data_IF_662658188493
#
_entry.id   IF_662658188493
#
_cell.length_a   1.000
_cell.length_b   1.000
_cell.length_c   1.000
_cell.angle_alpha   90.00
_cell.angle_beta   90.00
_cell.angle_gamma   90.00
#
_symmetry.space_group_name_H-M   'P 1'
#
loop_
_entity.id
_entity.type
_entity.pdbx_description
1 polymer ?
#
# COMPACT_ATOMS: atom_id res chain seq x y z
N UNK A 1 63.46 -26.61 6.93
CA UNK A 1 62.56 -26.05 6.38
C UNK A 1 61.18 -26.61 6.62
N UNK A 2 60.74 -28.22 6.10
CA UNK A 2 59.65 -28.86 6.36
C UNK A 2 58.76 -28.69 7.69
N UNK A 3 59.35 -28.40 9.02
CA UNK A 3 58.59 -28.35 10.20
C UNK A 3 58.45 -26.80 10.47
N UNK A 4 59.21 -25.60 9.53
CA UNK A 4 58.78 -24.57 9.96
C UNK A 4 57.37 -24.41 8.59
N UNK A 5 57.20 -24.40 7.64
CA UNK A 5 56.09 -24.26 6.88
C UNK A 5 54.46 -25.27 7.72
N UNK A 6 54.97 -26.15 8.34
CA UNK A 6 53.68 -26.86 9.02
C UNK A 6 53.42 -26.35 9.93
N UNK A 7 54.31 -25.72 10.89
CA UNK A 7 53.96 -24.73 11.68
C UNK A 7 53.27 -23.64 11.39
N UNK A 8 53.85 -22.69 10.67
CA UNK A 8 53.13 -21.52 9.84
C UNK A 8 51.62 -21.88 9.41
N UNK A 9 51.48 -22.80 8.58
CA UNK A 9 50.33 -23.11 8.07
C UNK A 9 49.09 -23.92 9.26
N UNK A 10 49.49 -24.02 10.48
CA UNK A 10 48.79 -24.49 11.10
C UNK A 10 48.12 -23.15 12.00
N UNK A 11 49.60 -22.19 12.55
CA UNK A 11 49.64 -21.03 13.09
C UNK A 11 48.88 -19.82 12.55
N UNK A 12 49.02 -19.76 11.04
CA UNK A 12 47.93 -18.41 10.87
C UNK A 12 46.53 -18.97 10.45
N UNK A 13 46.15 -19.81 10.26
CA UNK A 13 44.67 -20.23 10.14
C UNK A 13 43.74 -19.98 11.79
N UNK A 14 44.53 -20.85 12.55
CA UNK A 14 44.02 -20.60 13.84
C UNK A 14 44.59 -19.67 14.85
N UNK A 15 45.37 -18.69 14.55
CA UNK A 15 45.44 -16.81 14.65
C UNK A 15 44.51 -16.43 13.91
N UNK A 16 43.71 -16.50 13.02
CA UNK A 16 42.61 -16.01 12.30
C UNK A 16 41.32 -16.47 12.74
N UNK A 17 40.84 -17.91 13.21
CA UNK A 17 39.78 -17.99 13.94
C UNK A 17 39.71 -17.76 15.33
N UNK A 18 40.69 -17.81 15.72
CA UNK A 18 40.42 -17.69 17.49
C UNK A 18 41.08 -16.53 18.23
N UNK A 19 41.77 -15.40 17.36
CA UNK A 19 42.62 -14.10 17.82
C UNK A 19 41.37 -13.56 17.26
N UNK A 20 40.97 -13.43 15.95
CA UNK A 20 40.04 -12.09 15.65
C UNK A 20 38.78 -12.18 16.22
N UNK A 21 38.17 -13.39 16.69
CA UNK A 21 36.81 -12.80 17.78
C UNK A 21 37.39 -12.13 19.07
N UNK A 22 38.18 -12.93 19.67
CA UNK A 22 38.85 -12.17 20.86
C UNK A 22 39.47 -10.52 20.50
N UNK A 23 40.04 -9.85 19.59
CA UNK A 23 40.25 -8.96 19.03
C UNK A 23 39.28 -7.50 19.06
N UNK A 24 37.67 -8.82 18.45
CA UNK A 24 36.47 -8.08 18.20
C UNK A 24 35.96 -7.55 19.54
N UNK A 25 35.93 -8.76 20.26
CA UNK A 25 35.49 -8.07 22.04
C UNK A 25 35.90 -7.35 22.45
N UNK A 26 38.03 -7.22 22.12
CA UNK A 26 38.38 -6.16 22.60
C UNK A 26 38.01 -4.47 22.44
N UNK A 27 37.63 -4.73 20.68
CA UNK A 27 37.15 -3.57 20.31
C UNK A 27 36.17 -3.07 20.65
N UNK A 28 34.95 -3.80 21.19
CA UNK A 28 33.67 -3.30 21.73
C UNK A 28 34.59 -2.27 23.25
N UNK A 29 35.39 -3.02 23.70
CA UNK A 29 35.88 -2.08 25.02
C UNK A 29 36.32 -1.11 25.42
N UNK A 30 37.45 -1.43 23.89
CA UNK A 30 38.55 -0.13 24.28
C UNK A 30 37.57 1.32 23.24
N UNK A 31 36.91 1.33 22.12
CA UNK A 31 36.77 1.86 20.99
C UNK A 31 35.22 2.02 21.41
N UNK A 32 34.45 1.70 22.98
CA UNK A 32 33.71 2.27 22.84
C UNK A 32 32.49 3.35 22.27
N UNK A 33 33.52 4.37 23.05
CA UNK A 33 33.03 5.86 22.86
C UNK A 33 32.75 6.01 20.83
N UNK A 34 33.99 5.41 20.37
CA UNK A 34 34.07 5.69 19.12
C UNK A 34 32.58 4.86 18.29
N UNK A 35 32.52 3.88 18.83
CA UNK A 35 31.19 2.90 18.20
C UNK A 35 29.69 4.19 18.63
N UNK A 36 30.01 4.60 19.61
CA UNK A 36 28.69 5.49 20.47
C UNK A 36 28.52 7.17 19.21
N UNK A 37 29.54 7.14 18.46
CA UNK A 37 29.74 8.29 18.03
C UNK A 37 29.33 8.11 16.40
N UNK A 38 29.90 6.96 16.16
CA UNK A 38 29.41 6.33 15.11
C UNK A 38 27.78 6.33 14.85
N UNK A 39 27.56 5.70 15.55
CA UNK A 39 25.76 5.17 16.13
C UNK A 39 25.19 6.62 15.79
N UNK A 40 25.90 7.84 16.28
CA UNK A 40 25.03 9.01 16.36
C UNK A 40 25.70 9.58 15.28
N UNK A 41 25.93 9.48 14.07
CA UNK A 41 26.39 10.35 12.61
C UNK A 41 25.56 9.37 12.10
N UNK A 42 25.28 7.95 11.65
CA UNK A 42 24.16 7.44 11.18
C UNK A 42 23.14 7.74 11.25
N UNK A 43 22.77 8.01 12.74
CA UNK A 43 20.84 8.50 13.20
C UNK A 43 20.82 9.76 12.99
N UNK A 44 22.10 11.10 12.56
CA UNK A 44 21.73 11.54 12.02
C UNK A 44 21.53 11.94 10.94
N UNK A 45 22.09 11.40 9.66
CA UNK A 45 22.12 11.27 8.56
C UNK A 45 20.50 10.23 8.05
N UNK A 46 19.95 9.52 8.67
CA UNK A 46 19.06 8.34 8.85
C UNK A 46 18.03 9.31 9.11
N UNK A 47 17.95 10.56 9.97
CA UNK A 47 17.14 11.85 9.93
C UNK A 47 17.05 13.01 9.19
N UNK A 48 17.71 13.04 8.76
CA UNK A 48 17.89 13.82 7.32
C UNK A 48 17.02 13.07 6.05
N UNK A 49 17.04 11.59 6.09
CA UNK A 49 16.70 10.91 5.02
C UNK A 49 14.84 10.51 5.34
N UNK A 50 14.86 10.49 6.60
CA UNK A 50 13.46 10.02 7.44
C UNK A 50 12.35 11.74 6.83
N UNK A 51 13.17 13.13 7.20
CA UNK A 51 12.29 14.20 6.60
C UNK A 51 12.26 14.35 5.31
N UNK A 52 13.15 13.89 4.47
CA UNK A 52 12.82 13.90 3.01
C UNK A 52 11.46 12.61 2.67
N UNK A 53 11.85 11.53 3.24
CA UNK A 53 10.44 10.54 2.70
C UNK A 53 9.51 11.22 3.66
N UNK A 54 9.24 11.52 4.97
CA UNK A 54 7.84 12.49 4.87
C UNK A 54 7.20 13.66 4.45
N UNK A 55 8.07 14.41 3.68
CA UNK A 55 7.45 15.11 2.77
C UNK A 55 7.29 14.30 1.48
N UNK A 56 7.70 13.54 1.14
CA UNK A 56 7.06 12.70 0.00
C UNK A 56 5.92 12.04 0.52
N UNK A 57 5.86 11.65 1.40
CA UNK A 57 4.36 10.96 2.62
C UNK A 57 3.22 12.25 2.72
N UNK A 58 3.78 13.54 2.98
CA UNK A 58 2.86 14.25 2.71
C UNK A 58 2.19 15.07 1.62
N UNK A 59 3.07 14.65 0.77
CA UNK A 59 2.70 14.98 -0.77
C UNK A 59 1.66 13.99 -1.21
N UNK A 60 2.16 12.34 -1.10
CA UNK A 60 1.41 11.58 -1.84
C UNK A 60 -0.20 11.66 -0.85
N UNK A 61 0.07 11.86 0.52
CA UNK A 61 -1.17 12.31 1.22
C UNK A 61 -2.22 13.57 0.73
N UNK A 62 -1.76 14.94 0.02
CA UNK A 62 -2.42 15.77 -0.17
C UNK A 62 -2.52 15.64 -1.70
N UNK A 63 -2.49 14.07 -2.62
CA UNK A 63 -2.40 13.97 -3.51
C UNK A 63 -3.65 12.97 -3.45
N UNK A 64 -4.49 12.63 -2.48
CA UNK A 64 -5.49 11.37 -2.22
C UNK A 64 -4.46 9.84 -2.40
N UNK A 65 -3.62 9.80 -2.00
CA UNK A 65 -2.74 8.17 -2.81
C UNK A 65 -2.90 7.51 -0.53
N UNK A 66 -2.99 6.51 -1.18
CA UNK A 66 -2.30 5.55 0.27
C UNK A 66 -1.32 5.30 0.28
N UNK A 67 -0.36 5.29 1.38
CA UNK A 67 1.18 5.15 1.63
C UNK A 67 1.20 3.72 1.33
N UNK A 68 2.22 3.06 0.77
CA UNK A 68 3.20 1.84 0.69
C UNK A 68 3.32 1.39 2.15
N UNK A 69 2.58 -0.01 2.70
CA UNK A 69 2.78 -0.72 4.19
C UNK A 69 4.19 -0.85 4.19
N UNK A 70 5.47 -0.68 3.08
CA UNK A 70 6.67 -0.82 3.26
C UNK A 70 7.38 0.46 3.87
N UNK A 71 6.75 1.72 3.55
CA UNK A 71 7.07 3.56 3.97
C UNK A 71 7.04 3.42 5.73
N UNK A 72 5.55 2.88 5.84
CA UNK A 72 5.19 2.97 6.99
C UNK A 72 5.82 2.19 7.67
N UNK A 73 6.10 1.07 7.77
CA UNK A 73 7.41 0.01 8.04
C UNK A 73 8.64 0.54 8.35
N UNK A 74 9.05 0.89 7.35
CA UNK A 74 10.79 1.76 7.51
C UNK A 74 10.42 2.63 8.69
N UNK A 75 9.51 3.62 9.10
CA UNK A 75 9.44 4.96 9.45
C UNK A 75 9.39 4.64 10.83
N UNK A 76 8.55 3.61 11.39
CA UNK A 76 8.72 2.87 12.97
C UNK A 76 9.60 2.14 12.77
N UNK A 77 10.99 2.12 12.19
CA UNK A 77 11.51 1.44 12.32
C UNK A 77 12.74 2.02 12.56
N UNK A 78 12.98 3.49 11.63
CA UNK A 78 13.46 4.56 12.18
C UNK A 78 13.36 5.40 13.40
N UNK A 79 12.17 5.88 14.03
CA UNK A 79 11.67 6.05 14.74
C UNK A 79 12.41 4.92 16.50
N UNK A 80 12.13 3.71 16.04
CA UNK A 80 12.46 3.12 16.82
C UNK A 80 14.09 2.90 17.50
N UNK A 81 14.35 3.02 16.17
CA UNK A 81 16.51 2.93 16.43
C UNK A 81 16.93 4.21 16.80
N UNK A 82 15.50 5.81 16.74
CA UNK A 82 16.38 6.75 17.10
C UNK A 82 15.98 6.66 18.74
N UNK A 83 14.95 6.57 18.98
CA UNK A 83 14.90 6.25 20.34
C UNK A 83 16.06 5.38 21.73
N UNK A 84 15.89 3.99 20.75
CA UNK A 84 16.83 3.14 20.88
C UNK A 84 18.85 3.82 21.07
N UNK A 85 19.14 4.77 20.43
CA UNK A 85 20.17 5.68 20.09
C UNK A 85 20.12 5.99 21.22
N UNK A 86 19.15 7.34 21.54
CA UNK A 86 19.25 8.39 22.78
C UNK A 86 19.00 7.10 23.71
N UNK A 87 18.86 6.41 24.33
CA UNK A 87 18.99 5.63 25.18
C UNK A 87 20.82 5.00 25.50
N UNK A 88 21.32 4.89 24.33
CA UNK A 88 23.05 4.10 24.31
C UNK A 88 23.53 5.45 24.52
N UNK A 89 23.30 6.61 24.07
CA UNK A 89 24.21 7.84 24.49
C UNK A 89 24.06 8.49 25.88
N UNK A 90 22.33 8.68 26.34
CA UNK A 90 22.73 8.55 27.78
C UNK A 90 23.15 7.66 28.73
N UNK A 91 23.07 6.37 28.12
CA UNK A 91 24.20 5.09 28.91
C UNK A 91 25.40 5.46 29.01
N UNK A 92 25.94 6.47 27.78
CA UNK A 92 27.51 6.78 27.65
C UNK A 92 27.99 8.00 29.42
N UNK A 93 26.70 8.66 29.89
CA UNK A 93 26.87 10.17 30.11
C UNK A 93 26.64 9.10 31.77
N UNK A 94 26.50 8.33 31.90
CA UNK A 94 25.81 7.55 32.96
C UNK A 94 27.39 6.55 33.77
N UNK A 95 28.21 6.49 32.78
CA UNK A 95 29.50 5.43 32.92
C UNK A 95 30.04 5.94 33.91
N UNK A 96 29.92 6.31 35.24
CA UNK A 96 30.45 6.89 36.72
C UNK A 96 31.36 5.33 36.64
N UNK A 97 32.49 6.47 37.33
CA UNK A 97 34.32 5.48 37.55
C UNK A 97 34.10 4.98 39.02
N UNK A 98 33.60 3.63 39.37
CA UNK A 98 33.46 3.21 40.71
C UNK A 98 34.41 2.92 40.94
N UNK A 99 35.23 3.74 42.36
CA UNK A 99 36.34 3.53 42.46
C UNK A 99 36.22 3.26 44.27
N UNK A 100 36.45 1.83 44.68
CA UNK A 100 36.75 0.83 45.62
C UNK A 100 38.26 2.48 45.67
N UNK A 101 38.44 3.42 47.17
CA UNK A 101 39.21 4.19 47.04
C UNK A 101 40.72 4.10 46.99
N UNK A 102 41.46 2.87 46.02
CA UNK A 102 42.50 2.82 46.19
C UNK A 102 42.70 2.19 44.51
N UNK A 103 42.08 2.22 43.83
CA UNK A 103 42.19 1.84 42.15
C UNK A 103 40.57 2.32 41.28
N UNK A 104 41.25 3.23 40.25
CA UNK A 104 40.36 3.96 39.40
C UNK A 104 39.71 2.80 38.30
N UNK A 105 39.40 2.05 38.73
CA UNK A 105 38.64 0.63 37.58
C UNK A 105 37.78 1.44 36.53
N UNK A 106 37.75 1.45 35.65
CA UNK A 106 36.49 1.90 34.65
C UNK A 106 35.87 0.94 34.54
N UNK A 107 34.17 1.25 34.38
CA UNK A 107 33.18 0.07 34.20
C UNK A 107 33.58 -0.72 33.08
N UNK A 108 34.56 -1.83 33.71
CA UNK A 108 34.70 -2.34 31.75
C UNK A 108 33.79 -2.96 31.33
N UNK A 109 32.79 -3.68 32.12
CA UNK A 109 31.63 -4.35 31.73
C UNK A 109 30.63 -3.45 31.05
N UNK A 110 30.48 -2.38 31.58
CA UNK A 110 29.69 -1.29 31.00
C UNK A 110 29.65 -0.28 29.49
N UNK A 111 31.15 -0.43 29.72
CA UNK A 111 31.74 0.01 28.42
C UNK A 111 32.09 -0.67 26.91
N UNK A 112 31.65 -2.35 27.68
CA UNK A 112 32.06 -3.58 26.38
C UNK A 112 30.83 -3.32 25.95
N UNK A 113 29.53 -3.10 26.85
CA UNK A 113 27.94 -3.59 26.62
C UNK A 113 27.94 -2.45 25.51
N UNK A 114 28.14 -1.29 25.76
CA UNK A 114 27.61 -0.05 25.04
C UNK A 114 28.46 -0.43 24.18
N UNK A 115 29.79 0.00 23.91
CA UNK A 115 30.13 -0.42 22.13
C UNK A 115 29.47 -1.71 21.56
N UNK A 116 29.61 -2.72 22.33
CA UNK A 116 28.74 -3.83 21.52
C UNK A 116 27.59 -3.40 21.07
N UNK A 117 26.22 -2.78 21.84
CA UNK A 117 25.50 -2.34 21.56
C UNK A 117 25.30 -1.50 20.65
N UNK A 118 25.96 0.14 20.34
CA UNK A 118 26.32 1.12 19.41
C UNK A 118 26.71 0.23 18.36
N UNK A 119 27.39 -0.32 18.04
CA UNK A 119 28.11 -1.32 16.74
C UNK A 119 26.97 -2.08 16.29
N UNK A 120 26.26 -2.89 17.05
CA UNK A 120 25.24 -3.69 16.26
C UNK A 120 23.77 -2.45 15.72
N UNK A 121 23.69 -1.40 16.51
CA UNK A 121 22.51 -0.58 15.99
C UNK A 121 22.98 0.30 14.85
N UNK A 122 24.55 0.66 14.69
CA UNK A 122 25.42 1.04 13.60
C UNK A 122 25.03 0.20 12.25
N UNK A 123 24.61 -1.03 12.31
CA UNK A 123 24.66 -2.20 11.32
C UNK A 123 23.12 -2.15 11.09
N UNK A 124 22.00 -1.59 11.86
CA UNK A 124 20.77 -1.67 11.59
C UNK A 124 20.83 -0.18 10.80
N UNK A 125 21.38 0.82 11.47
CA UNK A 125 21.27 1.95 10.37
C UNK A 125 21.46 1.85 9.48
N UNK A 126 22.70 1.28 9.29
CA UNK A 126 23.37 1.23 7.50
C UNK A 126 22.73 0.39 7.03
N UNK A 127 21.44 -0.02 7.45
CA UNK A 127 20.68 -1.27 6.84
C UNK A 127 19.29 -0.35 6.39
N UNK A 128 19.13 0.69 7.25
CA UNK A 128 17.88 1.47 6.97
C UNK A 128 17.97 2.34 5.61
N UNK A 129 18.98 3.03 6.36
CA UNK A 129 19.71 3.88 5.28
C UNK A 129 20.09 3.34 3.65
N UNK A 130 20.37 2.07 3.57
CA UNK A 130 20.09 1.21 2.23
C UNK A 130 18.21 1.37 1.89
N UNK A 131 17.67 0.91 2.75
CA UNK A 131 16.38 0.81 2.58
C UNK A 131 15.64 1.59 2.30
N UNK A 132 15.95 3.16 3.09
CA UNK A 132 15.08 4.34 2.64
C UNK A 132 15.31 4.63 1.48
N UNK A 133 15.53 4.30 0.58
CA UNK A 133 15.64 5.11 -0.85
C UNK A 133 14.23 4.60 -1.78
N UNK A 134 13.16 5.95 -1.74
CA UNK A 134 11.77 5.46 -2.55
C UNK A 134 11.55 6.44 -3.45
N UNK A 135 11.69 6.13 -4.78
CA UNK A 135 10.89 7.05 -5.72
C UNK A 135 9.90 7.62 -5.78
N UNK A 136 8.59 6.67 -5.07
CA UNK A 136 7.62 7.27 -5.09
C UNK A 136 7.23 6.03 -3.55
N UNK A 137 6.25 6.86 -2.94
CA UNK A 137 5.68 6.53 -1.41
C UNK A 137 4.18 5.48 -1.67
N UNK A 138 3.23 6.40 -2.23
CA UNK A 138 2.15 6.27 -2.59
C UNK A 138 1.82 5.79 -3.92
N UNK A 139 0.60 4.86 -3.59
CA UNK A 139 -0.50 4.48 -4.99
C UNK A 139 -1.99 5.30 -4.76
N UNK A 140 -2.39 5.54 -5.50
CA UNK A 140 -3.85 6.03 -6.04
C UNK A 140 -4.75 4.95 -5.80
N UNK A 141 -5.19 4.80 -4.51
CA UNK A 141 -6.42 3.67 -4.49
C UNK A 141 -7.55 4.16 -5.21
N UNK A 142 -8.27 3.20 -5.90
CA UNK A 142 -9.51 3.39 -6.40
C UNK A 142 -10.58 4.13 -5.67
N UNK A 143 -11.08 5.36 -6.29
CA UNK A 143 -11.95 6.41 -5.35
C UNK A 143 -12.85 5.41 -4.86
N UNK A 144 -12.87 5.80 -3.59
CA UNK A 144 -14.11 5.76 -2.60
C UNK A 144 -15.10 6.73 -3.15
N UNK A 145 -16.56 6.26 -3.50
CA UNK A 145 -17.29 7.33 -3.52
C UNK A 145 -17.21 8.43 -2.75
N UNK A 146 -17.44 9.29 -2.68
CA UNK A 146 -18.16 11.08 -1.90
C UNK A 146 -19.29 10.20 -1.56
N UNK A 147 -19.92 10.48 0.06
CA UNK A 147 -21.25 9.84 -0.05
C UNK A 147 -22.13 11.38 0.28
N UNK A 148 -22.56 11.51 -1.27
CA UNK A 148 -23.42 12.73 -0.68
C UNK A 148 -24.75 12.29 -0.48
N UNK A 149 -24.55 12.22 0.91
CA UNK A 149 -26.25 11.65 1.54
C UNK A 149 -26.97 13.17 1.11
N UNK A 150 -28.06 13.00 0.22
CA UNK A 150 -28.86 13.99 0.10
C UNK A 150 -30.62 13.33 -0.11
N UNK A 151 -31.42 13.72 1.02
CA UNK A 151 -32.69 13.36 1.69
C UNK A 151 -33.02 14.24 0.30
N UNK A 152 -33.98 13.11 -0.36
CA UNK A 152 -35.20 13.85 -1.48
C UNK A 152 -36.55 12.94 -0.57
N UNK A 153 -37.20 13.35 0.03
CA UNK A 153 -38.40 13.05 0.69
C UNK A 153 -39.56 12.73 -0.69
N UNK A 154 -39.98 11.27 -1.42
CA UNK A 154 -40.65 11.10 -1.80
C UNK A 154 -41.80 9.95 -1.05
N UNK A 155 -43.23 10.36 -1.93
CA UNK A 155 -44.29 9.95 -1.49
C UNK A 155 -44.38 8.33 -0.95
N UNK A 156 -45.08 7.90 -0.29
CA UNK A 156 -45.31 6.60 0.58
C UNK A 156 -45.68 5.49 -0.33
N UNK A 157 -45.97 5.84 -1.22
CA UNK A 157 -46.83 5.06 -2.50
C UNK A 157 -45.47 4.51 -3.81
N UNK A 158 -44.84 5.62 -3.99
CA UNK A 158 -43.43 5.60 -4.80
C UNK A 158 -42.36 4.86 -4.52
N UNK A 159 -42.10 4.71 -2.82
CA UNK A 159 -41.84 4.05 -2.02
C UNK A 159 -41.59 2.75 -2.32
N UNK A 160 -42.98 1.67 -1.87
CA UNK A 160 -43.33 0.94 -2.11
C UNK A 160 -42.97 0.07 -3.27
N UNK A 161 -43.83 0.62 -4.38
CA UNK A 161 -43.51 0.08 -5.55
C UNK A 161 -41.56 -0.08 -6.07
N UNK A 162 -41.32 0.85 -5.77
CA UNK A 162 -39.72 1.49 -6.17
C UNK A 162 -38.79 0.07 -5.82
N UNK A 163 -38.93 0.26 -4.44
CA UNK A 163 -38.63 -1.08 -2.92
C UNK A 163 -38.62 -2.56 -3.83
N UNK A 164 -40.26 -2.95 -4.16
CA UNK A 164 -40.08 -3.94 -4.58
C UNK A 164 -39.64 -4.15 -5.84
N UNK A 165 -39.66 -3.30 -6.86
CA UNK A 165 -38.39 -3.56 -8.11
C UNK A 165 -36.48 -3.43 -7.79
N UNK A 166 -36.74 -2.49 -6.60
CA UNK A 166 -35.42 -2.61 -6.88
C UNK A 166 -34.58 -4.15 -6.03
N UNK A 167 -35.52 -4.79 -5.41
CA UNK A 167 -35.56 -6.14 -4.92
C UNK A 167 -35.59 -7.11 -6.23
N UNK A 168 -36.20 -7.06 -6.87
CA UNK A 168 -36.35 -7.59 -8.01
C UNK A 168 -35.08 -7.56 -8.80
N UNK A 169 -34.80 -6.44 -8.92
CA UNK A 169 -33.46 -6.51 -9.67
C UNK A 169 -32.15 -6.84 -8.75
N UNK A 170 -32.46 -6.86 -7.43
CA UNK A 170 -31.17 -7.08 -6.56
C UNK A 170 -30.75 -8.68 -6.86
N UNK A 171 -32.16 -9.34 -6.78
CA UNK A 171 -32.22 -11.26 -6.43
C UNK A 171 -31.91 -11.75 -8.53
N UNK A 172 -32.40 -11.04 -8.95
CA UNK A 172 -31.53 -11.27 -10.85
C UNK A 172 -30.77 -11.03 -10.73
N UNK A 173 -29.84 -9.73 -10.11
CA UNK A 173 -28.34 -9.79 -10.13
C UNK A 173 -27.58 -10.76 -9.47
N UNK A 174 -27.94 -11.63 -8.74
CA UNK A 174 -27.56 -12.46 -7.66
C UNK A 174 -27.50 -13.59 -8.50
N UNK A 175 -28.52 -13.93 -9.37
CA UNK A 175 -28.38 -15.02 -10.45
C UNK A 175 -27.42 -15.20 -11.21
N UNK A 176 -26.45 -16.47 -11.17
CA UNK A 176 -25.30 -16.70 -11.62
C UNK A 176 -25.76 -16.75 -13.64
N UNK A 177 -26.51 -17.13 -13.78
CA UNK A 177 -27.24 -16.57 -15.07
C UNK A 177 -27.75 -15.41 -15.49
N UNK A 178 -27.66 -14.68 -15.09
CA UNK A 178 -28.23 -13.46 -15.71
C UNK A 178 -26.84 -12.57 -15.85
N UNK A 179 -26.64 -12.37 -17.11
CA UNK A 179 -25.69 -11.63 -17.77
C UNK A 179 -26.02 -10.18 -18.06
N UNK A 180 -27.15 -9.66 -18.18
CA UNK A 180 -27.94 -8.56 -18.33
C UNK A 180 -29.21 -7.88 -17.60
N UNK A 181 -29.54 -7.03 -16.77
CA UNK A 181 -30.41 -6.51 -16.36
C UNK A 181 -30.81 -5.42 -17.06
N UNK A 182 -32.09 -5.27 -17.84
CA UNK A 182 -32.27 -3.90 -18.44
C UNK A 182 -33.69 -3.19 -17.51
N UNK A 183 -33.38 -1.97 -17.58
CA UNK A 183 -34.63 -1.10 -16.39
C UNK A 183 -34.93 0.05 -17.38
N UNK A 184 -36.19 -0.46 -17.62
CA UNK A 184 -36.48 0.51 -18.74
C UNK A 184 -37.91 1.19 -18.54
N UNK A 185 -38.39 2.69 -19.06
CA UNK A 185 -39.59 3.47 -18.32
C UNK A 185 -39.79 4.62 -19.02
N UNK A 186 -40.82 5.51 -18.88
CA UNK A 186 -41.08 6.68 -19.32
C UNK A 186 -39.75 7.73 -18.27
N UNK A 187 -39.59 8.65 -19.39
CA UNK A 187 -38.65 10.03 -18.57
C UNK A 187 -39.08 10.87 -17.33
N UNK A 188 -38.74 10.84 -16.13
CA UNK A 188 -38.92 11.83 -15.12
C UNK A 188 -39.41 10.39 -14.07
N UNK A 189 -39.33 8.97 -14.10
CA UNK A 189 -40.01 8.28 -13.51
C UNK A 189 -39.12 7.60 -12.12
N UNK A 190 -37.83 8.21 -12.60
CA UNK A 190 -36.86 8.01 -10.99
C UNK A 190 -35.99 6.91 -11.44
N UNK A 191 -36.02 6.36 -12.64
CA UNK A 191 -34.89 4.93 -13.16
C UNK A 191 -33.68 5.15 -12.88
N UNK A 192 -32.50 6.36 -12.85
CA UNK A 192 -31.45 6.72 -12.24
C UNK A 192 -30.88 6.95 -11.08
N UNK A 193 -32.19 7.75 -10.42
CA UNK A 193 -32.08 7.13 -8.84
C UNK A 193 -32.30 5.64 -7.72
N UNK A 194 -33.18 4.70 -8.99
CA UNK A 194 -33.30 3.60 -8.68
C UNK A 194 -32.43 2.56 -8.94
N UNK A 195 -31.06 3.19 -9.65
CA UNK A 195 -30.03 2.16 -10.71
C UNK A 195 -28.82 2.58 -9.27
N UNK A 196 -28.75 4.14 -8.91
CA UNK A 196 -27.94 4.62 -7.90
C UNK A 196 -27.96 3.87 -6.76
N UNK A 197 -29.54 3.76 -5.80
CA UNK A 197 -30.17 2.95 -4.93
C UNK A 197 -30.01 1.12 -4.88
N UNK A 198 -29.79 0.91 -6.02
CA UNK A 198 -29.39 -0.59 -6.70
C UNK A 198 -27.48 -0.71 -6.44
N UNK A 199 -26.81 0.15 -6.97
CA UNK A 199 -25.53 0.43 -6.61
C UNK A 199 -24.81 0.25 -4.77
N UNK A 200 -25.34 0.72 -4.94
CA UNK A 200 -25.32 1.52 -3.43
C UNK A 200 -25.42 0.05 -2.13
N UNK A 201 -26.59 -0.40 -2.94
CA UNK A 201 -27.12 -2.02 -1.72
C UNK A 201 -25.81 -2.90 -2.05
N UNK A 202 -25.81 -3.14 -3.42
CA UNK A 202 -24.77 -4.35 -3.83
C UNK A 202 -23.33 -3.83 -3.05
N UNK A 203 -22.57 -2.69 -3.34
CA UNK A 203 -21.79 -2.44 -2.50
C UNK A 203 -21.38 -2.47 -1.05
N UNK A 204 -22.82 -1.97 -0.44
CA UNK A 204 -22.79 -2.13 0.93
C UNK A 204 -22.94 -4.00 1.35
N UNK A 205 -23.68 -4.80 0.81
CA UNK A 205 -23.55 -6.10 0.71
C UNK A 205 -22.71 -7.14 0.45
N UNK A 206 -21.71 -6.36 -0.45
CA UNK A 206 -20.67 -6.81 -1.24
C UNK A 206 -20.47 -7.74 -1.87
N UNK A 207 -21.92 -8.28 -3.04
CA UNK A 207 -22.49 -8.83 -3.95
C UNK A 207 -21.84 -9.29 -4.81
N UNK A 208 -20.77 -7.64 -5.41
CA UNK A 208 -20.24 -8.13 -6.31
C UNK A 208 -18.93 -7.22 -5.92
N UNK A 209 -17.48 -7.88 -5.90
CA UNK A 209 -16.44 -7.65 -5.83
C UNK A 209 -16.29 -5.84 -5.87
N UNK A 210 -16.55 -5.42 -7.53
CA UNK A 210 -16.41 -3.65 -7.52
C UNK A 210 -17.41 -3.58 -8.64
N UNK A 211 -18.17 -2.30 -8.72
CA UNK A 211 -18.89 -1.93 -9.29
C UNK A 211 -18.46 -0.47 -9.87
N UNK A 212 -19.08 -0.64 -11.82
CA UNK A 212 -18.31 0.44 -12.53
C UNK A 212 -19.71 1.19 -12.76
N UNK A 213 -19.84 2.38 -13.40
CA UNK A 213 -20.87 3.29 -13.38
C UNK A 213 -20.10 4.05 -14.90
N UNK A 214 -21.25 3.82 -16.34
CA UNK A 214 -21.07 5.20 -16.88
C UNK A 214 -22.06 5.70 -17.44
N UNK A 215 -21.88 7.00 -17.76
CA UNK A 215 -23.65 7.76 -18.38
C UNK A 215 -23.19 7.88 -19.61
N UNK A 216 -24.47 7.73 -20.42
CA UNK A 216 -24.38 7.94 -22.25
C UNK A 216 -24.82 9.16 -22.82
N UNK A 217 -25.26 9.71 -21.73
CA UNK A 217 -26.27 11.24 -22.23
C UNK A 217 -25.85 12.11 -23.15
N UNK A 218 -24.16 11.82 -22.86
CA UNK A 218 -23.21 13.31 -23.88
C UNK A 218 -23.09 12.17 -25.05
N UNK A 219 -23.08 12.65 -26.09
CA UNK A 219 -22.94 12.13 -27.52
C UNK A 219 -22.23 10.75 -27.47
N UNK A 220 -22.46 9.05 -27.82
CA UNK A 220 -21.64 8.57 -27.12
C UNK A 220 -20.74 8.13 -27.78
N UNK A 221 -19.39 8.50 -27.34
CA UNK A 221 -18.19 7.86 -27.79
C UNK A 221 -17.78 7.29 -27.29
N UNK A 222 -17.43 6.17 -27.65
CA UNK A 222 -16.59 4.56 -27.15
C UNK A 222 -15.70 4.78 -26.02
N UNK A 223 -14.93 5.29 -26.44
CA UNK A 223 -13.80 5.72 -25.25
C UNK A 223 -13.94 6.87 -24.34
N UNK A 224 -15.03 7.97 -24.17
CA UNK A 224 -15.38 8.31 -22.85
C UNK A 224 -15.94 7.22 -22.17
N UNK A 225 -16.91 6.30 -22.52
CA UNK A 225 -17.72 4.98 -21.69
C UNK A 225 -16.36 4.35 -21.42
N UNK A 226 -15.35 3.80 -22.41
CA UNK A 226 -14.34 3.14 -21.43
C UNK A 226 -13.66 3.91 -20.59
N UNK A 227 -12.71 5.24 -20.98
CA UNK A 227 -12.76 5.75 -19.72
C UNK A 227 -13.20 6.08 -18.38
N UNK A 228 -14.55 6.57 -18.49
CA UNK A 228 -15.29 6.19 -16.87
C UNK A 228 -15.18 4.81 -16.39
N UNK A 229 -15.55 3.76 -17.02
CA UNK A 229 -15.35 2.29 -16.59
C UNK A 229 -14.22 1.97 -16.00
N UNK A 230 -13.13 2.41 -16.98
CA UNK A 230 -11.50 2.08 -16.70
C UNK A 230 -10.97 2.68 -15.26
N UNK A 231 -11.39 3.91 -15.34
CA UNK A 231 -11.03 5.20 -13.74
C UNK A 231 -11.68 3.94 -12.53
N UNK A 232 -12.82 4.21 -12.48
CA UNK A 232 -13.52 3.20 -11.76
C UNK A 232 -13.15 1.69 -11.32
N UNK A 233 -12.70 1.11 -12.22
CA UNK A 233 -11.62 -0.29 -12.43
C UNK A 233 -10.29 -0.57 -12.30
N UNK A 234 -9.95 0.68 -11.50
CA UNK A 234 -8.07 0.96 -12.06
C UNK A 234 -7.82 0.46 -12.87
N UNK A 235 -7.91 0.45 -14.32
CA UNK A 235 -7.30 0.23 -15.26
C UNK A 235 -6.92 1.35 -15.85
N UNK A 236 -5.47 1.12 -16.62
CA UNK A 236 -4.78 2.29 -17.22
C UNK A 236 -5.47 1.71 -18.56
N UNK A 237 -5.80 2.47 -19.13
CA UNK A 237 -5.59 2.39 -21.08
C UNK A 237 -5.36 3.43 -21.81
N UNK A 238 -4.08 2.52 -22.20
CA UNK A 238 -3.24 3.83 -23.04
C UNK A 238 -3.24 3.28 -24.82
N UNK A 239 -3.93 2.24 -25.46
CA UNK A 239 -3.92 1.50 -26.77
C UNK A 239 -4.65 3.22 -27.46
N UNK A 240 -3.78 3.16 -28.88
CA UNK A 240 -4.30 3.97 -29.97
C UNK A 240 -5.60 4.18 -30.49
N UNK A 241 -6.00 2.98 -30.68
CA UNK A 241 -6.81 1.83 -31.51
C UNK A 241 -8.34 1.31 -30.46
N UNK A 242 -9.68 1.74 -31.04
CA UNK A 242 -10.16 1.67 -30.33
C UNK A 242 -10.56 -0.47 -30.51
N UNK A 243 -10.52 -1.07 -31.55
CA UNK A 243 -10.17 -2.44 -30.76
C UNK A 243 -9.48 -2.51 -29.36
N UNK A 244 -7.93 -2.37 -29.64
CA UNK A 244 -6.91 -2.35 -28.44
C UNK A 244 -7.46 -2.41 -27.13
N UNK A 245 -8.51 -1.01 -27.41
CA UNK A 245 -9.03 -0.53 -25.89
C UNK A 245 -10.21 -1.82 -25.45
N UNK A 246 -11.23 -1.73 -26.80
CA UNK A 246 -12.06 -2.97 -26.28
C UNK A 246 -11.60 -4.19 -26.13
N UNK A 247 -10.21 -4.64 -26.41
CA UNK A 247 -9.90 -5.85 -25.93
C UNK A 247 -9.42 -5.96 -24.18
N UNK A 248 -8.56 -4.50 -23.82
CA UNK A 248 -7.66 -4.81 -22.81
C UNK A 248 -9.09 -4.67 -21.55
N UNK A 249 -10.68 -3.81 -22.33
CA UNK A 249 -11.74 -3.91 -21.20
C UNK A 249 -12.10 -5.35 -21.14
N UNK A 250 -12.74 -5.95 -22.39
CA UNK A 250 -12.92 -7.16 -22.09
C UNK A 250 -12.10 -8.55 -21.53
N UNK A 251 -10.52 -8.00 -21.34
CA UNK A 251 -9.81 -8.69 -20.57
C UNK A 251 -9.89 -8.32 -18.95
N UNK A 252 -10.31 -7.17 -18.89
CA UNK A 252 -10.12 -6.57 -17.39
C UNK A 252 -11.80 -7.32 -17.08
N UNK A 253 -12.84 -7.33 -17.87
CA UNK A 253 -14.12 -7.65 -17.05
C UNK A 253 -14.46 -9.23 -17.55
N UNK A 254 -13.03 -9.93 -17.71
CA UNK A 254 -13.56 -11.62 -18.15
C UNK A 254 -12.46 -12.30 -17.66
N UNK A 255 -11.11 -11.56 -17.38
CA UNK A 255 -10.38 -12.37 -16.34
C UNK A 255 -10.27 -12.11 -14.97
N UNK A 256 -10.04 -13.12 -13.92
CA UNK A 256 -10.01 -12.80 -12.69
C UNK A 256 -10.95 -13.51 -11.99
N UNK A 257 -11.12 -14.03 -10.90
CA UNK A 257 -12.32 -14.33 -9.84
C UNK A 257 -13.21 -13.33 -9.25
N UNK A 258 -12.65 -12.30 -9.88
CA UNK A 258 -14.23 -10.96 -9.16
C UNK A 258 -15.02 -11.16 -10.31
N UNK A 259 -16.08 -10.84 -9.62
CA UNK A 259 -17.25 -10.21 -9.71
C UNK A 259 -17.54 -9.14 -10.35
N UNK A 260 -17.93 -8.19 -11.26
CA UNK A 260 -18.19 -6.56 -11.65
C UNK A 260 -19.35 -6.93 -11.95
N UNK A 261 -20.05 -6.00 -11.48
CA UNK A 261 -21.52 -5.11 -12.35
C UNK A 261 -21.04 -3.75 -12.65
N UNK A 262 -21.52 -3.85 -13.80
CA UNK A 262 -21.35 -2.88 -15.12
C UNK A 262 -22.74 -2.02 -15.25
N UNK A 263 -22.74 -1.07 -14.88
CA UNK A 263 -23.67 -0.02 -15.00
C UNK A 263 -23.93 1.25 -16.17
N UNK A 264 -24.73 0.77 -16.89
CA UNK A 264 -24.73 2.18 -18.35
C UNK A 264 -25.94 2.87 -17.90
N UNK A 265 -25.86 4.39 -17.63
CA UNK A 265 -26.82 4.78 -17.58
C UNK A 265 -27.48 5.75 -18.63
N UNK A 266 -28.52 6.31 -18.55
CA UNK A 266 -29.22 7.27 -19.74
C UNK A 266 -28.74 6.61 -20.78
N UNK A 267 -29.12 5.70 -21.16
CA UNK A 267 -28.85 4.88 -22.02
C UNK A 267 -30.36 4.93 -23.34
N UNK A 268 -29.85 5.75 -24.68
CA UNK A 268 -31.14 6.48 -25.43
C UNK A 268 -31.52 5.58 -26.42
N UNK A 269 -29.78 4.60 -27.22
CA UNK A 269 -29.47 4.24 -28.26
C UNK A 269 -28.96 3.07 -28.49
N UNK A 270 -28.73 1.94 -28.80
CA UNK A 270 -28.47 0.74 -29.30
C UNK A 270 -26.76 0.72 -28.27
N UNK A 271 -27.04 0.14 -27.64
CA UNK A 271 -25.00 0.28 -27.34
C UNK A 271 -24.41 -1.39 -27.85
N UNK A 272 -23.65 -0.64 -28.68
CA UNK A 272 -22.39 -2.01 -29.10
C UNK A 272 -21.37 -2.53 -27.68
N UNK A 273 -22.20 -3.21 -26.76
CA UNK A 273 -21.16 -4.25 -26.02
C UNK A 273 -19.76 -4.57 -26.49
N UNK A 274 -19.43 -5.30 -27.37
CA UNK A 274 -18.39 -5.19 -28.04
C UNK A 274 -17.51 -4.48 -28.63
N UNK A 275 -17.75 -3.58 -29.04
CA UNK A 275 -16.87 -2.00 -29.21
C UNK A 275 -17.03 -1.32 -28.09
N UNK A 276 -17.22 -1.47 -26.53
CA UNK A 276 -17.59 -1.19 -25.53
C UNK A 276 -16.32 -2.00 -24.53
N UNK A 277 -16.26 -3.51 -25.07
CA UNK A 277 -15.18 -4.61 -24.32
C UNK A 277 -16.04 -5.22 -23.32
N UNK A 278 -17.64 -4.82 -23.30
CA UNK A 278 -18.48 -5.69 -22.31
C UNK A 278 -19.03 -6.99 -22.54
N UNK A 279 -18.69 -8.38 -21.89
CA UNK A 279 -18.50 -9.36 -21.93
C UNK A 279 -19.82 -9.89 -22.34
N UNK A 280 -20.57 -10.19 -23.34
CA UNK A 280 -22.24 -10.40 -23.07
C UNK A 280 -21.74 -12.54 -22.92
N UNK A 281 -22.55 -13.02 -21.79
CA UNK A 281 -21.88 -14.01 -21.48
C UNK A 281 -23.39 -14.84 -20.83
N UNK A 282 -24.54 -14.51 -21.15
CA UNK A 282 -25.69 -14.92 -20.40
C UNK A 282 -27.52 -14.49 -21.15
N UNK A 283 -28.27 -14.68 -20.21
CA UNK A 283 -29.17 -14.11 -20.53
C UNK A 283 -29.97 -12.66 -20.36
N UNK A 284 -30.40 -12.00 -20.86
CA UNK A 284 -31.19 -11.26 -20.73
C UNK A 284 -32.37 -11.07 -20.26
N UNK A 285 -32.40 -9.91 -19.33
CA UNK A 285 -33.39 -9.91 -18.49
C UNK A 285 -34.40 -8.63 -18.23
N UNK A 286 -35.24 -8.03 -18.89
CA UNK A 286 -35.97 -6.85 -19.23
C UNK A 286 -36.92 -6.79 -17.58
N UNK A 287 -36.87 -5.56 -16.99
CA UNK A 287 -37.71 -5.36 -15.62
C UNK A 287 -38.30 -3.79 -15.57
#
# INVERSE_FOLDING_TARGET
>A
MAIQDVALSIVGPFVEKCVNPILRQFKYLIFYKCNVQTLSNEINGLGLQQAEVQRLIDAAENNAEEIKPTVTDWMKNVDDLKKEASTISQGMESVKVNCFNIVRLPNLKSRYLLGRRAAKRTDVAQKLIGEGKFDQVGYIAPLGRMSFSEQTQSSKEGLVSRMSKKKEVIEALKEDKTSLVAICGMPGVGKTFLVEQIADQVKFEKLFDEVAKANLSQIPNTRTVQDQLAEQLGLKVSEETDHARAERMYTRLSKGEKRILVILDDVREEVDFKSLGIPDRGKCKGL
#
